data_IF_525301036488
#
_entry.id   IF_525301036488
#
_cell.length_a   1.000
_cell.length_b   1.000
_cell.length_c   1.000
_cell.angle_alpha   90.00
_cell.angle_beta   90.00
_cell.angle_gamma   90.00
#
_symmetry.space_group_name_H-M   'P 1'
#
loop_
_entity.id
_entity.type
_entity.pdbx_description
1 polymer ?
#
# COMPACT_ATOMS: atom_id res chain seq x y z
N UNK A 1 17.95 2.67 -4.71
CA UNK A 1 16.60 2.72 -4.62
C UNK A 1 16.27 2.27 -6.28
N UNK A 2 14.91 1.83 -6.47
CA UNK A 2 14.62 1.08 -7.54
C UNK A 2 13.46 2.14 -7.66
N UNK A 3 12.44 2.54 -8.89
CA UNK A 3 11.54 3.16 -8.99
C UNK A 3 10.44 1.51 -9.74
N UNK A 4 9.32 1.35 -9.11
CA UNK A 4 8.58 0.29 -9.80
C UNK A 4 7.17 0.77 -9.85
N UNK A 5 6.43 0.59 -11.06
CA UNK A 5 5.38 1.01 -11.11
C UNK A 5 4.35 -0.02 -11.93
N UNK A 6 3.31 0.04 -11.06
CA UNK A 6 1.89 -1.48 -11.53
C UNK A 6 0.70 -0.42 -11.99
N UNK A 7 -0.19 -0.72 -12.96
CA UNK A 7 -0.66 -0.11 -13.36
C UNK A 7 -2.58 -1.10 -13.47
N UNK A 8 -3.37 -1.17 -13.31
CA UNK A 8 -4.57 -1.56 -13.18
C UNK A 8 -5.68 -0.48 -13.54
N UNK A 9 -6.55 -1.13 -14.63
CA UNK A 9 -7.95 -0.40 -14.90
C UNK A 9 -9.03 -1.39 -14.37
N UNK A 10 -9.62 -0.68 -13.67
CA UNK A 10 -10.95 -1.01 -12.74
C UNK A 10 -11.93 -0.66 -12.88
N UNK A 11 -13.28 -1.07 -13.14
CA UNK A 11 -14.43 -0.61 -14.02
C UNK A 11 -15.53 -0.51 -12.97
N UNK A 12 -14.69 0.55 -11.71
CA UNK A 12 -15.71 1.38 -10.96
C UNK A 12 -15.15 2.35 -10.58
N UNK A 13 -15.78 3.84 -10.38
CA UNK A 13 -15.68 4.81 -9.89
C UNK A 13 -14.62 4.90 -8.96
N UNK A 14 -14.25 6.45 -9.13
CA UNK A 14 -13.17 6.39 -8.10
C UNK A 14 -12.60 6.32 -6.47
N UNK A 15 -14.33 6.60 -6.25
CA UNK A 15 -14.56 6.57 -4.69
C UNK A 15 -14.54 5.14 -4.81
N UNK A 16 -15.19 4.34 -5.69
CA UNK A 16 -15.57 3.04 -5.19
C UNK A 16 -13.95 2.12 -5.09
N UNK A 17 -13.04 2.83 -6.10
CA UNK A 17 -11.77 2.15 -5.60
C UNK A 17 -10.91 2.45 -4.51
N UNK A 18 -11.29 3.74 -4.69
CA UNK A 18 -10.42 4.66 -2.83
C UNK A 18 -10.92 4.00 -1.67
N UNK A 19 -12.61 3.85 -1.44
CA UNK A 19 -13.08 3.60 -0.31
C UNK A 19 -12.69 1.97 -0.29
N UNK A 20 -12.52 1.06 -1.20
CA UNK A 20 -12.18 -0.27 -1.12
C UNK A 20 -10.82 -0.72 -0.67
N UNK A 21 -10.00 0.05 -1.69
CA UNK A 21 -8.82 0.00 -1.08
C UNK A 21 -8.26 0.39 0.54
N UNK A 22 -8.82 1.71 1.08
CA UNK A 22 -8.57 2.03 2.33
C UNK A 22 -9.20 1.50 3.66
N UNK A 23 -10.57 0.48 3.04
CA UNK A 23 -11.26 0.21 4.00
C UNK A 23 -10.25 -0.72 4.41
N UNK A 24 -10.49 -1.30 5.50
CA UNK A 24 -9.68 -1.83 6.43
C UNK A 24 -9.77 -3.48 6.01
N UNK A 25 -11.66 -4.13 6.07
CA UNK A 25 -11.69 -5.48 5.83
C UNK A 25 -11.30 -5.78 3.96
N UNK A 26 -11.88 -4.86 3.60
CA UNK A 26 -11.11 -5.10 2.18
C UNK A 26 -9.36 -4.61 1.61
N UNK A 27 -9.09 -4.36 2.62
CA UNK A 27 -7.45 -3.97 2.87
C UNK A 27 -7.15 -4.98 2.94
N UNK A 28 -7.65 -5.89 4.09
CA UNK A 28 -7.12 -7.35 4.45
C UNK A 28 -7.59 -8.32 3.38
N UNK A 29 -8.50 -8.46 2.61
CA UNK A 29 -8.68 -9.34 1.46
C UNK A 29 -7.78 -9.07 0.37
N UNK A 30 -7.66 -7.86 -0.21
CA UNK A 30 -6.54 -7.74 -1.28
C UNK A 30 -5.28 -8.01 -1.14
N UNK A 31 -5.14 -7.74 -0.04
CA UNK A 31 -3.36 -7.16 0.35
C UNK A 31 -2.76 -8.86 0.80
N UNK A 32 -4.02 -9.55 1.59
CA UNK A 32 -4.02 -10.86 1.59
C UNK A 32 -3.57 -11.83 0.92
N UNK A 33 -4.05 -11.53 -0.46
CA UNK A 33 -3.26 -12.48 -1.74
C UNK A 33 -1.78 -12.81 -1.42
N UNK A 34 -1.46 -11.66 -1.49
CA UNK A 34 0.00 -11.47 -1.85
C UNK A 34 0.97 -11.70 0.11
N UNK A 35 0.22 -10.86 1.19
CA UNK A 35 1.02 -10.68 1.90
C UNK A 35 0.33 -11.01 3.30
N UNK A 36 -0.30 -12.49 2.98
CA UNK A 36 -1.08 -13.35 4.15
C UNK A 36 -1.45 -12.49 5.07
N UNK A 37 -2.12 -11.95 6.09
CA UNK A 37 -2.57 -11.68 7.41
C UNK A 37 -1.48 -10.06 7.97
N UNK A 38 -1.56 -9.53 6.40
CA UNK A 38 -1.58 -7.85 6.70
C UNK A 38 -2.51 -6.95 6.90
N UNK A 39 -2.56 -6.27 7.96
CA UNK A 39 -3.50 -5.26 8.24
C UNK A 39 -2.80 -4.01 8.66
N UNK A 40 -3.38 -3.30 8.70
CA UNK A 40 -2.73 -1.52 9.29
C UNK A 40 -3.84 -1.03 10.72
N UNK A 41 -2.78 -0.27 11.22
CA UNK A 41 -2.89 0.02 12.35
C UNK A 41 -3.16 2.04 11.60
N UNK A 42 -4.41 2.80 12.32
CA UNK A 42 -4.09 4.12 11.86
C UNK A 42 -5.17 4.85 11.01
N UNK A 43 -4.91 5.91 10.53
CA UNK A 43 -5.93 6.64 9.76
C UNK A 43 -5.46 7.19 8.41
N UNK A 44 -5.92 6.89 7.40
CA UNK A 44 -5.48 7.62 5.71
C UNK A 44 -5.87 9.16 5.60
N UNK A 45 -4.84 9.52 6.70
CA UNK A 45 -5.06 11.17 6.38
C UNK A 45 -3.34 12.04 6.24
N UNK A 46 -3.22 12.78 5.76
CA UNK A 46 -2.14 13.54 5.25
C UNK A 46 -1.86 13.88 6.78
N UNK A 47 -0.54 13.54 7.11
CA UNK A 47 0.07 14.23 8.03
C UNK A 47 0.26 12.64 9.48
N UNK A 48 -0.17 12.13 8.93
CA UNK A 48 -0.96 10.59 9.83
C UNK A 48 0.22 9.45 9.49
N UNK A 49 0.46 9.08 10.49
CA UNK A 49 1.45 7.67 10.90
C UNK A 49 0.11 6.59 10.40
N UNK A 50 0.58 5.69 9.50
CA UNK A 50 0.05 4.31 9.41
C UNK A 50 1.01 2.95 9.84
N UNK A 51 0.89 2.30 10.75
CA UNK A 51 1.09 0.96 10.85
C UNK A 51 0.67 -0.31 9.79
N UNK A 52 1.68 -0.33 9.05
CA UNK A 52 1.87 -1.49 8.56
C UNK A 52 1.59 -3.02 9.39
N UNK A 53 1.22 -3.77 9.41
CA UNK A 53 1.25 -5.19 10.53
C UNK A 53 1.19 -5.87 10.04
N UNK A 54 1.79 -7.40 10.16
CA UNK A 54 1.16 -8.69 10.30
C UNK A 54 0.37 -9.14 11.31
N UNK A 55 -0.15 -10.49 11.02
CA UNK A 55 -0.63 -11.45 12.27
C UNK A 55 0.90 -12.09 13.15
N UNK A 56 1.69 -11.90 12.58
CA UNK A 56 2.45 -12.83 13.20
C UNK A 56 3.70 -11.98 14.11
N UNK A 57 3.21 -10.21 14.02
CA UNK A 57 4.09 -9.53 14.44
C UNK A 57 4.83 -8.17 13.65
N UNK A 58 5.26 -7.54 13.63
CA UNK A 58 6.34 -6.56 13.15
C UNK A 58 5.48 -5.95 11.81
N UNK A 59 6.39 -5.21 11.23
CA UNK A 59 5.98 -4.71 9.79
C UNK A 59 6.34 -3.20 9.48
N UNK A 60 5.92 -2.08 9.30
CA UNK A 60 6.15 -1.39 8.57
C UNK A 60 5.66 -0.14 9.30
N UNK A 61 6.49 1.40 9.59
CA UNK A 61 5.52 2.69 9.77
C UNK A 61 5.53 3.72 8.49
N UNK A 62 4.67 3.79 8.01
CA UNK A 62 4.50 4.76 7.42
C UNK A 62 3.77 6.09 7.32
N UNK A 63 4.37 7.13 7.29
CA UNK A 63 4.13 8.84 7.22
C UNK A 63 2.83 9.17 6.07
N UNK A 64 2.09 9.10 5.85
CA UNK A 64 1.04 10.06 4.75
C UNK A 64 1.42 11.47 4.89
N UNK A 65 2.61 11.31 3.47
CA UNK A 65 3.37 13.06 3.23
C UNK A 65 1.82 13.59 2.55
N UNK A 66 1.07 13.26 1.54
CA UNK A 66 0.20 13.82 0.82
C UNK A 66 -0.94 13.09 0.80
N UNK A 67 -2.39 13.41 0.65
CA UNK A 67 -3.91 12.81 0.38
C UNK A 67 -4.45 13.34 0.16
N UNK A 68 -5.30 13.67 -1.50
CA UNK A 68 -5.97 14.12 -2.48
C UNK A 68 -7.10 12.89 -2.45
N UNK A 69 -7.86 13.21 -1.41
CA UNK A 69 -8.85 11.88 -1.59
C UNK A 69 -9.70 11.72 -3.00
N UNK A 70 -9.93 10.32 -3.38
CA UNK A 70 -10.31 10.31 -4.75
C UNK A 70 -9.04 10.17 -5.87
N UNK A 71 -8.22 10.70 -5.42
CA UNK A 71 -6.77 11.24 -6.93
C UNK A 71 -5.25 11.16 -6.38
N UNK A 72 -5.20 11.20 -5.47
CA UNK A 72 -3.20 10.80 -5.17
C UNK A 72 -3.37 10.42 -3.42
N UNK A 73 -2.28 9.08 -3.28
CA UNK A 73 -1.99 9.23 -1.73
C UNK A 73 -0.51 9.44 -2.28
N UNK A 74 0.73 9.57 -1.46
CA UNK A 74 1.87 9.34 -0.91
C UNK A 74 2.52 9.16 0.47
N UNK A 75 2.96 7.71 0.46
CA UNK A 75 2.97 7.66 1.95
C UNK A 75 4.89 7.19 2.05
N UNK A 76 5.61 7.64 2.75
CA UNK A 76 6.89 7.29 3.06
C UNK A 76 7.15 6.63 4.04
N UNK A 77 7.95 5.36 4.16
CA UNK A 77 8.38 4.93 5.65
C UNK A 77 9.48 5.12 6.25
N UNK A 78 9.10 5.23 7.34
CA UNK A 78 9.75 5.87 8.27
C UNK A 78 11.02 5.14 9.54
N UNK A 79 10.02 4.13 9.69
CA UNK A 79 10.66 2.85 10.66
C UNK A 79 9.90 1.39 10.37
N UNK A 80 10.82 0.52 10.75
CA UNK A 80 10.26 -0.75 10.48
C UNK A 80 9.40 -0.84 12.19
N UNK A 81 8.75 -2.09 12.51
CA UNK A 81 8.23 -2.34 13.63
C UNK A 81 8.54 -3.84 13.97
N UNK A 82 9.16 -4.05 15.08
CA UNK A 82 9.39 -5.31 15.68
C UNK A 82 8.80 -6.01 15.75
N UNK A 83 8.58 -7.04 16.07
CA UNK A 83 7.40 -8.29 16.69
C UNK A 83 7.35 -7.87 17.74
N UNK A 84 8.09 -7.31 18.80
CA UNK A 84 7.50 -7.33 20.29
C UNK A 84 6.88 -5.30 20.44
N UNK A 85 6.54 -4.99 18.69
CA UNK A 85 5.34 -3.80 18.56
C UNK A 85 6.52 -2.36 18.58
N UNK A 86 7.97 -2.50 19.32
CA UNK A 86 8.45 -1.23 19.06
C UNK A 86 9.20 -0.98 17.63
N UNK A 87 9.22 0.46 17.66
CA UNK A 87 9.64 1.17 16.36
C UNK A 87 10.95 1.06 15.94
N UNK A 88 11.78 0.06 15.05
CA UNK A 88 12.88 0.45 14.71
C UNK A 88 13.52 1.20 13.72
N UNK A 89 14.45 2.23 13.82
CA UNK A 89 15.03 3.26 12.74
C UNK A 89 16.55 3.27 12.56
N UNK A 90 17.33 2.00 13.33
CA UNK A 90 18.71 1.89 13.72
C UNK A 90 19.31 1.10 12.67
N UNK A 91 18.65 -0.24 12.39
CA UNK A 91 18.85 -1.30 12.25
C UNK A 91 19.17 -1.60 10.80
N UNK A 92 19.96 -2.29 10.22
CA UNK A 92 20.02 -2.29 8.38
C UNK A 92 18.83 -2.74 8.33
N UNK A 93 18.22 -2.85 8.51
CA UNK A 93 16.38 -3.81 8.25
C UNK A 93 15.60 -2.22 8.04
N UNK A 94 15.64 -1.55 8.82
CA UNK A 94 14.91 -0.06 9.10
C UNK A 94 15.79 0.73 8.34
N UNK A 95 16.82 0.36 8.01
CA UNK A 95 17.93 1.55 7.18
C UNK A 95 17.53 0.77 5.50
N UNK A 96 17.19 -0.20 5.06
CA UNK A 96 16.70 -0.49 3.95
C UNK A 96 15.35 -0.06 3.39
N UNK A 97 14.34 -0.16 4.80
CA UNK A 97 13.26 0.60 4.53
C UNK A 97 12.55 2.25 4.44
N UNK A 98 13.15 2.67 5.97
CA UNK A 98 13.85 4.37 5.61
C UNK A 98 14.10 4.72 4.32
N UNK A 99 12.70 5.84 3.97
CA UNK A 99 12.96 6.60 2.94
C UNK A 99 12.71 5.91 1.89
N UNK A 100 12.19 4.36 1.83
CA UNK A 100 11.17 3.95 0.99
C UNK A 100 10.04 4.40 0.74
N UNK A 101 8.72 4.80 -0.54
CA UNK A 101 8.33 5.54 -0.49
C UNK A 101 7.26 4.61 -1.37
N UNK A 102 5.51 5.28 -1.25
CA UNK A 102 4.53 4.39 -1.80
C UNK A 102 3.39 5.57 -2.50
N UNK A 103 3.63 5.54 -3.71
CA UNK A 103 2.62 6.48 -4.06
C UNK A 103 1.28 5.51 -5.44
N UNK A 104 -0.17 6.21 -4.64
CA UNK A 104 -1.34 5.67 -5.63
C UNK A 104 -1.62 7.46 -6.40
N UNK A 105 -1.71 6.62 -7.61
CA UNK A 105 -2.52 7.68 -8.22
C UNK A 105 -3.59 7.41 -8.73
N UNK A 106 -5.20 7.95 -9.15
CA UNK A 106 -6.27 6.83 -9.27
C UNK A 106 -6.44 8.37 -10.52
N UNK A 107 -7.10 7.46 -11.52
CA UNK A 107 -6.91 8.50 -12.77
C UNK A 107 -8.79 7.93 -13.44
N UNK A 108 -9.86 8.41 -13.52
CA UNK A 108 -11.16 8.44 -14.02
C UNK A 108 -10.24 7.84 -15.58
N UNK A 109 -10.72 7.19 -16.16
CA UNK A 109 -10.59 6.68 -17.08
C UNK A 109 -12.16 5.76 -18.07
N UNK A 110 -12.43 5.62 -18.97
CA UNK A 110 -13.10 5.00 -19.70
C UNK A 110 -14.44 4.47 -19.11
N UNK A 111 -15.34 5.73 -18.14
CA UNK A 111 -16.16 5.16 -17.13
C UNK A 111 -16.00 4.34 -16.22
N UNK A 112 -14.23 3.51 -15.85
CA UNK A 112 -13.82 3.59 -14.52
C UNK A 112 -12.80 4.01 -14.14
N UNK A 113 -11.44 3.19 -13.37
CA UNK A 113 -10.50 3.70 -12.59
C UNK A 113 -9.30 3.32 -13.12
N UNK A 114 -8.40 4.15 -13.92
CA UNK A 114 -6.63 3.51 -13.56
C UNK A 114 -6.63 4.07 -12.20
N UNK A 115 -5.43 2.79 -11.40
CA UNK A 115 -4.99 2.92 -10.16
C UNK A 115 -3.47 2.16 -10.85
N UNK A 116 -2.55 3.45 -10.25
CA UNK A 116 -1.40 3.74 -10.56
C UNK A 116 -0.97 3.16 -9.14
N UNK A 117 0.18 1.99 -9.01
CA UNK A 117 0.91 1.89 -8.03
C UNK A 117 2.13 2.54 -7.88
N UNK A 118 2.90 3.16 -7.19
CA UNK A 118 4.42 3.72 -7.72
C UNK A 118 5.30 3.79 -6.17
N UNK A 119 6.70 2.85 -6.36
CA UNK A 119 7.36 2.40 -5.35
C UNK A 119 8.48 2.68 -5.28
N UNK A 120 8.96 3.57 -4.44
CA UNK A 120 10.69 3.69 -4.78
C UNK A 120 10.86 2.43 -2.95
N UNK A 121 12.00 2.09 -3.63
CA UNK A 121 12.33 0.43 -2.65
C UNK A 121 13.91 0.44 -3.01
N UNK A 122 14.16 -0.55 -2.20
CA UNK A 122 15.67 -1.55 -2.02
C UNK A 122 15.53 -2.94 -3.10
N UNK A 123 16.49 -2.71 -4.27
CA UNK A 123 16.18 -3.97 -5.12
C UNK A 123 16.34 -4.93 -4.84
N UNK A 124 16.80 -5.37 -3.47
CA UNK A 124 16.63 -6.83 -2.54
C UNK A 124 14.80 -7.06 -2.64
N UNK A 125 14.07 -5.78 -2.47
CA UNK A 125 12.65 -6.18 -2.32
C UNK A 125 11.61 -6.05 -3.69
N UNK A 126 12.40 -6.05 -5.07
CA UNK A 126 11.46 -5.92 -6.27
C UNK A 126 11.43 -7.38 -6.38
N UNK A 127 11.78 -8.34 -6.12
CA UNK A 127 11.04 -9.17 -6.88
C UNK A 127 9.78 -9.55 -5.99
N UNK A 128 9.83 -9.38 -4.64
CA UNK A 128 8.33 -9.45 -3.87
C UNK A 128 7.90 -8.70 -4.39
N UNK A 129 7.86 -7.69 -4.64
CA UNK A 129 6.55 -6.53 -5.20
C UNK A 129 6.05 -6.97 -6.64
N UNK A 130 7.45 -7.22 -7.33
CA UNK A 130 6.62 -7.46 -8.28
C UNK A 130 5.83 -9.02 -8.88
N UNK A 131 6.09 -9.78 -7.73
CA UNK A 131 5.35 -10.98 -7.81
C UNK A 131 3.69 -10.85 -6.87
N UNK A 132 4.32 -10.11 -5.83
CA UNK A 132 2.71 -9.17 -4.94
C UNK A 132 1.89 -8.79 -5.57
N UNK A 133 2.18 -7.59 -6.21
CA UNK A 133 1.34 -6.45 -6.67
C UNK A 133 0.54 -6.61 -7.50
N UNK A 134 0.72 -7.91 -9.13
CA UNK A 134 -0.16 -8.16 -10.08
C UNK A 134 -1.05 -9.11 -9.36
N UNK A 135 -1.07 -9.83 -8.22
CA UNK A 135 -2.06 -10.48 -7.40
C UNK A 135 -3.16 -9.62 -7.07
N UNK A 136 -2.10 -8.70 -5.93
CA UNK A 136 -3.19 -7.99 -4.48
C UNK A 136 -3.79 -7.15 -5.70
N UNK A 137 -3.55 -6.31 -6.72
CA UNK A 137 -4.24 -5.24 -8.08
C UNK A 137 -5.40 -6.00 -8.46
N UNK A 138 -5.31 -7.55 -8.93
CA UNK A 138 -6.29 -7.97 -9.61
C UNK A 138 -7.06 -8.54 -8.54
N UNK A 139 -6.68 -8.94 -7.22
CA UNK A 139 -7.91 -8.90 -6.47
C UNK A 139 -8.72 -7.87 -5.98
N UNK A 140 -7.75 -6.87 -5.35
CA UNK A 140 -8.89 -5.24 -5.87
C UNK A 140 -9.39 -4.71 -6.52
N UNK A 141 -9.32 -4.93 -8.17
CA UNK A 141 -9.91 -5.23 -8.77
C UNK A 141 -11.24 -6.18 -8.98
N UNK A 142 -11.20 -7.42 -8.53
CA UNK A 142 -12.23 -8.57 -8.23
C UNK A 142 -13.39 -7.36 -7.66
N UNK A 143 -12.70 -7.24 -6.11
CA UNK A 143 -13.72 -6.82 -5.09
C UNK A 143 -14.15 -5.36 -5.58
N UNK A 144 -13.73 -4.60 -6.35
CA UNK A 144 -14.49 -3.09 -6.56
C UNK A 144 -15.36 -3.20 -7.95
N UNK A 145 -15.33 -4.37 -8.57
CA UNK A 145 -16.03 -4.76 -9.37
C UNK A 145 -17.25 -5.80 -9.56
N UNK A 146 -17.51 -6.44 -7.96
CA UNK A 146 -18.56 -7.17 -7.56
C UNK A 146 -19.82 -6.23 -8.00
N UNK A 147 -20.62 -6.45 -8.28
CA UNK A 147 -21.95 -6.00 -7.83
C UNK A 147 -22.73 -5.37 -6.91
#
# INVERSE_FOLDING_TARGET
MKKLEFKINIAANPQKVWDTMLNLETYQEWVGVSWPGSTYKGEWKQGQELRFVSTEGGGTLAKVEELQPQAYIFAKHIAVINNDGTEDRSSEIAQGWIGTTEAYTFTESNGGTELKVELHTSPEWESMFNEGWPDALAKLKEICERP
#
